data_IF_204664181627
#
_entry.id   IF_204664181627
#
_cell.length_a   1.000
_cell.length_b   1.000
_cell.length_c   1.000
_cell.angle_alpha   90.00
_cell.angle_beta   90.00
_cell.angle_gamma   90.00
#
_symmetry.space_group_name_H-M   'P 1'
#
loop_
_entity.id
_entity.type
_entity.pdbx_description
1 polymer ?
#
# COMPACT_ATOMS: atom_id res chain seq x y z
N UNK A 1 14.58 -9.73 -3.88
CA UNK A 1 13.00 -8.99 -3.76
C UNK A 1 12.23 -10.10 -4.43
N UNK A 2 11.06 -10.80 -3.52
CA UNK A 2 9.78 -11.78 -4.58
C UNK A 2 9.77 -10.74 -5.54
N UNK A 3 9.28 -10.44 -6.72
CA UNK A 3 8.36 -9.49 -7.45
C UNK A 3 6.98 -9.97 -6.81
N UNK A 4 6.31 -8.64 -7.21
CA UNK A 4 5.06 -8.80 -6.89
C UNK A 4 4.25 -9.60 -7.62
N UNK A 5 3.58 -9.73 -7.10
CA UNK A 5 2.69 -10.83 -8.15
C UNK A 5 1.41 -9.90 -8.64
N UNK A 6 0.70 -10.84 -9.61
CA UNK A 6 -0.12 -9.86 -10.00
C UNK A 6 -1.44 -9.04 -9.02
N UNK A 7 -1.50 -9.67 -8.09
CA UNK A 7 -2.60 -9.45 -7.55
C UNK A 7 -2.13 -8.38 -6.74
N UNK A 8 -1.22 -8.43 -5.82
CA UNK A 8 -0.86 -6.98 -4.87
C UNK A 8 -0.34 -6.19 -6.11
N UNK A 9 0.26 -6.04 -7.32
CA UNK A 9 0.00 -4.96 -8.11
C UNK A 9 -1.69 -4.06 -8.30
N UNK A 10 -2.53 -5.23 -8.62
CA UNK A 10 -3.87 -4.57 -8.64
C UNK A 10 -4.35 -4.37 -7.67
N UNK A 11 -4.16 -4.68 -6.43
CA UNK A 11 -4.47 -3.35 -5.37
C UNK A 11 -3.69 -2.48 -4.86
N UNK A 12 -2.41 -2.16 -5.63
CA UNK A 12 -1.69 -1.05 -5.58
C UNK A 12 -2.41 -0.15 -6.57
N UNK A 13 -2.85 -0.38 -7.56
CA UNK A 13 -3.46 0.21 -8.91
C UNK A 13 -5.03 0.17 -8.28
N UNK A 14 -5.42 -0.37 -7.61
CA UNK A 14 -6.45 0.38 -6.88
C UNK A 14 -6.66 1.57 -6.34
N UNK A 15 -5.84 0.77 -5.12
CA UNK A 15 -5.54 1.65 -4.16
C UNK A 15 -5.26 3.29 -4.96
N UNK A 16 -4.44 3.23 -5.67
CA UNK A 16 -3.96 4.81 -6.46
C UNK A 16 -4.87 5.26 -7.45
N UNK A 17 -5.94 4.28 -8.20
CA UNK A 17 -6.81 4.81 -8.96
C UNK A 17 -8.10 5.55 -7.76
N UNK A 18 -7.95 5.19 -7.03
CA UNK A 18 -9.08 5.95 -5.67
C UNK A 18 -8.54 7.17 -5.16
N UNK A 19 -7.30 7.10 -5.07
CA UNK A 19 -6.38 8.33 -4.55
C UNK A 19 -6.52 9.56 -5.62
N UNK A 20 -6.58 9.19 -6.97
CA UNK A 20 -6.19 9.76 -8.35
C UNK A 20 -7.79 10.29 -8.25
N UNK A 21 -8.56 9.53 -7.97
CA UNK A 21 -10.20 10.11 -8.14
C UNK A 21 -10.45 11.10 -7.04
N UNK A 22 -9.70 10.52 -5.94
CA UNK A 22 -10.12 11.75 -4.82
C UNK A 22 -10.85 10.85 -3.61
N UNK A 23 -11.22 9.66 -3.83
CA UNK A 23 -12.43 9.26 -3.00
C UNK A 23 -11.33 8.06 -1.84
N UNK A 24 -10.09 8.12 -2.07
CA UNK A 24 -8.96 7.46 -0.77
C UNK A 24 -9.37 7.73 0.33
N UNK A 25 -9.93 7.17 1.60
CA UNK A 25 -10.11 7.53 2.70
C UNK A 25 -8.93 6.84 3.53
N UNK A 26 -8.37 7.30 4.50
CA UNK A 26 -7.46 6.56 5.86
C UNK A 26 -8.05 5.81 6.68
N UNK A 27 -7.91 4.98 7.15
CA UNK A 27 -8.45 4.33 8.93
C UNK A 27 -9.33 5.36 9.59
N UNK A 28 -8.77 6.42 9.65
CA UNK A 28 -9.94 7.45 10.27
C UNK A 28 -11.37 7.91 9.95
N UNK A 29 -11.32 7.79 8.15
CA UNK A 29 -11.94 8.11 7.54
C UNK A 29 -11.79 9.59 6.95
N UNK A 30 -10.73 10.15 7.28
CA UNK A 30 -10.42 11.63 6.57
C UNK A 30 -9.62 11.03 5.30
N UNK A 31 -10.34 11.55 3.91
CA UNK A 31 -9.39 11.83 2.75
C UNK A 31 -8.40 11.88 2.73
N UNK A 32 -7.52 11.16 2.12
CA UNK A 32 -5.83 10.90 1.99
C UNK A 32 -5.47 11.98 0.95
N UNK A 33 -4.84 13.23 1.67
CA UNK A 33 -3.91 14.12 0.89
C UNK A 33 -2.86 14.16 0.45
N UNK A 34 -1.72 13.46 0.58
CA UNK A 34 -1.15 12.89 -0.08
C UNK A 34 -0.51 11.74 -0.65
N UNK A 35 0.12 11.84 -1.82
CA UNK A 35 0.55 10.57 -2.65
C UNK A 35 1.26 9.86 -2.11
N UNK A 36 1.94 10.04 -1.06
CA UNK A 36 3.40 9.07 0.15
C UNK A 36 2.38 8.22 0.62
N UNK A 37 1.12 8.84 1.27
CA UNK A 37 0.17 8.25 2.24
C UNK A 37 -0.51 7.18 1.47
N UNK A 38 -0.72 7.45 0.70
CA UNK A 38 -1.79 6.48 -0.57
C UNK A 38 -0.63 5.77 -1.01
N UNK A 39 0.38 5.77 -1.21
CA UNK A 39 1.63 4.29 -1.40
C UNK A 39 1.72 3.90 -0.17
N UNK A 40 1.78 4.50 0.75
CA UNK A 40 2.08 3.42 2.12
C UNK A 40 0.61 2.86 2.80
N UNK A 41 -0.58 3.07 2.18
CA UNK A 41 -1.87 1.88 2.03
C UNK A 41 -1.92 1.18 0.91
N UNK A 42 -1.65 1.42 -0.12
CA UNK A 42 -1.22 0.49 -1.06
C UNK A 42 -0.33 -0.84 -0.66
N UNK A 43 0.29 -0.14 -0.32
CA UNK A 43 1.61 -1.17 -0.03
C UNK A 43 1.11 -1.87 1.33
N UNK A 44 0.70 -1.56 2.18
CA UNK A 44 0.01 -2.04 3.32
C UNK A 44 -1.20 -3.18 2.84
N UNK A 45 -1.92 -2.34 1.93
CA UNK A 45 -2.91 -3.61 1.88
C UNK A 45 -2.64 -4.24 0.69
N UNK A 46 -1.74 -4.58 -0.13
CA UNK A 46 -0.95 -5.39 -0.97
C UNK A 46 -0.61 -6.80 -0.21
N UNK A 47 -0.29 -6.55 0.95
CA UNK A 47 1.09 -7.16 2.16
C UNK A 47 2.12 -7.17 1.34
N UNK A 48 3.24 -5.50 1.19
CA UNK A 48 4.06 -5.83 0.10
C UNK A 48 5.33 -5.15 1.16
N UNK A 49 5.93 -6.31 1.94
CA UNK A 49 6.80 -5.97 3.20
C UNK A 49 7.78 -4.70 2.87
N UNK A 50 8.07 -4.11 3.46
CA UNK A 50 9.09 -2.71 3.39
C UNK A 50 10.62 -3.33 3.19
N UNK A 51 11.09 -3.01 2.87
CA UNK A 51 12.77 -3.72 2.53
C UNK A 51 13.26 -3.41 4.14
N UNK A 52 13.09 -2.79 5.05
CA UNK A 52 13.56 -2.91 6.14
C UNK A 52 13.00 -4.03 7.22
N UNK A 53 11.82 -4.61 6.84
CA UNK A 53 11.11 -5.52 7.53
C UNK A 53 10.98 -6.87 7.14
N UNK A 54 11.59 -6.72 5.89
CA UNK A 54 12.47 -8.60 5.85
C UNK A 54 13.17 -9.20 6.81
N UNK A 55 13.97 -7.94 7.67
CA UNK A 55 15.21 -8.58 8.89
C UNK A 55 14.14 -8.72 9.57
N UNK A 56 13.13 -8.27 10.17
CA UNK A 56 12.27 -8.60 11.21
C UNK A 56 11.71 -9.97 10.86
N UNK A 57 10.85 -10.27 9.55
CA UNK A 57 9.97 -11.60 9.83
C UNK A 57 10.87 -12.72 9.92
N UNK A 58 11.81 -12.64 10.10
CA UNK A 58 12.38 -13.98 10.27
C UNK A 58 13.16 -14.08 12.12
N UNK A 59 12.87 -13.71 12.88
CA UNK A 59 13.06 -13.69 13.93
C UNK A 59 11.79 -13.98 14.58
N UNK A 60 10.95 -14.73 14.40
CA UNK A 60 9.88 -15.60 15.59
C UNK A 60 10.05 -17.34 15.34
#
# INVERSE_FOLDING_TARGET
MQKETPAQKKTVENVMHDYKSGDLTSGSGDRVKSRKQAIAIAMHEADIPKENDKKKRHQD
#
